data_IF_957972550309
#
_entry.id   IF_957972550309
#
_cell.length_a   1.000
_cell.length_b   1.000
_cell.length_c   1.000
_cell.angle_alpha   90.00
_cell.angle_beta   90.00
_cell.angle_gamma   90.00
#
_symmetry.space_group_name_H-M   'P 1'
#
loop_
_entity.id
_entity.type
_entity.pdbx_description
1 polymer ?
#
# COMPACT_ATOMS: atom_id res chain seq x y z
N UNK A 1 -7.23 4.78 -61.50
CA UNK A 1 -7.51 5.96 -60.59
C UNK A 1 -6.70 5.21 -59.02
N UNK A 2 -5.99 6.16 -58.24
CA UNK A 2 -4.96 5.94 -57.31
C UNK A 2 -5.26 5.71 -56.43
N UNK A 3 -5.32 4.72 -55.25
CA UNK A 3 -5.53 4.76 -53.89
C UNK A 3 -4.56 5.57 -52.92
N UNK A 4 -4.94 6.10 -52.23
CA UNK A 4 -4.24 7.45 -52.13
C UNK A 4 -4.18 6.78 -50.40
N UNK A 5 -2.54 6.13 -49.88
CA UNK A 5 -2.21 5.78 -48.58
C UNK A 5 -2.01 6.66 -47.93
N UNK A 6 -2.98 7.39 -47.49
CA UNK A 6 -2.32 8.54 -46.66
C UNK A 6 -3.37 8.99 -45.38
N UNK A 7 -4.48 7.97 -45.31
CA UNK A 7 -5.46 7.88 -43.95
C UNK A 7 -4.63 8.34 -42.93
N UNK A 8 -3.78 8.92 -42.44
CA UNK A 8 -3.14 9.33 -41.07
C UNK A 8 -4.58 9.19 -40.04
N UNK A 9 -4.00 8.67 -39.20
CA UNK A 9 -4.56 8.38 -37.74
C UNK A 9 -5.11 9.96 -37.02
N UNK A 10 -6.23 10.18 -37.57
CA UNK A 10 -6.94 11.40 -36.86
C UNK A 10 -7.19 11.08 -35.62
N UNK A 11 -6.42 11.44 -34.80
CA UNK A 11 -6.41 11.47 -32.89
C UNK A 11 -7.74 12.09 -33.18
N UNK A 12 -9.16 11.40 -32.60
CA UNK A 12 -9.91 12.02 -32.14
C UNK A 12 -9.79 12.06 -30.59
N UNK A 13 -8.92 13.14 -30.23
CA UNK A 13 -8.88 13.83 -29.27
C UNK A 13 -9.89 14.76 -29.46
N UNK A 14 -11.24 15.17 -29.27
CA UNK A 14 -11.95 16.30 -29.00
C UNK A 14 -11.21 17.16 -28.39
N UNK A 15 -11.43 18.76 -29.12
CA UNK A 15 -10.62 19.95 -28.55
C UNK A 15 -10.97 19.49 -27.08
N UNK A 16 -10.21 20.07 -26.27
CA UNK A 16 -10.60 19.93 -25.11
C UNK A 16 -11.88 21.34 -24.38
N UNK A 17 -12.47 20.77 -24.49
CA UNK A 17 -13.84 22.11 -23.89
C UNK A 17 -12.98 22.53 -22.70
N UNK A 18 -13.41 23.97 -23.02
CA UNK A 18 -12.90 25.29 -21.81
C UNK A 18 -14.36 24.67 -20.72
N UNK A 19 -14.08 23.68 -20.18
CA UNK A 19 -14.67 23.37 -18.93
C UNK A 19 -15.26 24.84 -18.46
N UNK A 20 -16.19 25.04 -18.19
CA UNK A 20 -16.73 26.47 -17.47
C UNK A 20 -16.27 26.34 -15.99
N UNK A 21 -15.75 27.55 -15.98
CA UNK A 21 -15.14 27.42 -14.11
C UNK A 21 -16.37 27.20 -13.36
N UNK A 22 -16.22 26.10 -12.78
CA UNK A 22 -16.77 25.45 -11.42
C UNK A 22 -16.38 26.25 -10.18
N UNK A 23 -17.35 26.94 -9.72
CA UNK A 23 -16.51 27.16 -8.40
C UNK A 23 -16.12 26.71 -7.89
N UNK A 24 -15.18 27.29 -7.15
CA UNK A 24 -14.04 26.50 -6.28
C UNK A 24 -14.80 25.58 -5.15
N UNK A 25 -15.16 24.30 -4.76
CA UNK A 25 -15.73 23.60 -3.76
C UNK A 25 -15.06 23.88 -2.69
N UNK A 26 -15.80 24.70 -1.76
CA UNK A 26 -14.86 24.80 -0.73
C UNK A 26 -14.28 23.79 0.14
N UNK A 27 -12.95 23.86 -0.09
CA UNK A 27 -12.03 22.46 0.54
C UNK A 27 -12.29 23.20 2.13
N UNK A 28 -12.81 22.36 3.22
CA UNK A 28 -12.55 23.03 4.72
C UNK A 28 -11.33 22.28 5.23
N UNK A 29 -10.73 23.72 5.21
CA UNK A 29 -8.96 23.08 5.41
C UNK A 29 -9.14 23.42 6.84
N UNK A 30 -10.10 22.66 7.76
CA UNK A 30 -9.06 22.23 9.67
C UNK A 30 -9.65 20.86 9.52
N UNK A 31 -8.41 20.89 10.46
CA UNK A 31 -8.66 18.93 10.49
C UNK A 31 -7.57 18.31 10.12
N UNK A 32 -7.20 18.63 9.33
CA UNK A 32 -6.17 17.72 8.00
C UNK A 32 -5.04 17.09 8.49
N UNK A 33 -4.88 18.23 9.04
CA UNK A 33 -3.43 18.23 10.10
C UNK A 33 -3.59 17.83 11.58
N UNK A 34 -2.84 16.61 12.18
CA UNK A 34 -3.67 16.20 13.28
C UNK A 34 -3.00 16.80 14.62
N UNK A 35 -3.80 17.42 15.06
CA UNK A 35 -3.69 18.61 16.01
C UNK A 35 -3.53 17.65 17.61
N UNK A 36 -2.67 16.39 17.20
CA UNK A 36 -3.05 15.44 18.81
C UNK A 36 -1.53 15.27 19.46
N UNK A 37 -1.97 15.49 20.71
CA UNK A 37 -0.69 15.07 21.42
C UNK A 37 0.19 13.97 21.23
N UNK A 38 1.74 13.72 21.42
CA UNK A 38 2.12 11.77 20.84
C UNK A 38 1.10 10.88 21.29
N UNK A 39 0.99 11.04 22.91
CA UNK A 39 -0.26 10.21 23.32
C UNK A 39 -1.14 10.11 23.08
N UNK A 40 -1.93 10.66 22.44
CA UNK A 40 -3.66 10.47 21.96
C UNK A 40 -2.82 10.15 20.70
N UNK A 41 -2.06 10.25 19.64
CA UNK A 41 -1.79 10.02 18.43
C UNK A 41 -1.23 8.79 18.50
N UNK A 42 -0.48 8.07 19.58
CA UNK A 42 -0.01 6.90 19.63
C UNK A 42 -1.15 6.13 20.12
N UNK A 43 -2.77 6.45 21.04
CA UNK A 43 -3.74 5.88 21.22
C UNK A 43 -4.49 5.70 19.71
N UNK A 44 -4.91 6.56 18.70
CA UNK A 44 -5.41 6.27 17.97
C UNK A 44 -4.97 5.32 17.05
N UNK A 45 -3.16 4.96 17.04
CA UNK A 45 -2.47 4.13 15.63
C UNK A 45 -2.79 3.10 16.24
N UNK A 46 -2.97 2.63 17.74
CA UNK A 46 -3.17 1.42 18.27
C UNK A 46 -4.54 1.27 18.37
N UNK A 47 -4.96 2.16 18.83
CA UNK A 47 -7.14 1.50 18.19
C UNK A 47 -7.18 0.99 17.04
N UNK A 48 -6.58 1.67 16.26
CA UNK A 48 -6.81 1.32 14.60
C UNK A 48 -5.96 0.34 14.30
N UNK A 49 -4.74 -0.04 14.40
CA UNK A 49 -3.99 -1.24 14.49
C UNK A 49 -4.53 -2.02 14.77
N UNK A 50 -5.63 -2.28 15.88
CA UNK A 50 -5.61 -3.21 17.06
C UNK A 50 -7.21 -3.93 16.04
N UNK A 51 -8.36 -2.97 15.62
CA UNK A 51 -9.51 -2.76 14.62
C UNK A 51 -9.30 -3.54 13.72
N UNK A 52 -8.17 -2.76 12.77
CA UNK A 52 -8.08 -3.59 11.35
C UNK A 52 -7.47 -4.40 11.56
N UNK A 53 -6.75 -5.43 13.04
CA UNK A 53 -6.04 -6.92 12.83
C UNK A 53 -7.37 -7.56 13.18
N UNK A 54 -8.16 -7.49 13.88
CA UNK A 54 -9.25 -8.05 13.89
C UNK A 54 -10.23 -8.36 12.90
N UNK A 55 -10.33 -7.84 11.81
CA UNK A 55 -11.25 -7.59 11.18
C UNK A 55 -10.04 -7.96 9.29
N UNK A 56 -8.89 -8.14 9.32
CA UNK A 56 -7.90 -8.68 8.29
C UNK A 56 -8.11 -10.04 8.43
N UNK A 57 -7.78 -11.25 8.99
CA UNK A 57 -8.10 -12.63 9.14
C UNK A 57 -9.21 -12.99 8.04
N UNK A 58 -10.39 -12.40 8.80
CA UNK A 58 -11.85 -12.61 7.81
C UNK A 58 -11.74 -12.23 6.18
N UNK A 59 -11.52 -11.03 6.27
CA UNK A 59 -11.00 -10.75 5.09
C UNK A 59 -10.26 -10.62 3.63
N UNK A 60 -8.87 -11.49 4.39
CA UNK A 60 -8.63 -12.56 3.40
C UNK A 60 -8.64 -13.84 3.31
N UNK A 61 -9.92 -14.37 4.28
CA UNK A 61 -10.66 -15.37 3.59
C UNK A 61 -11.87 -15.23 2.68
N UNK A 62 -12.22 -13.85 2.66
CA UNK A 62 -13.03 -14.14 1.72
C UNK A 62 -13.05 -14.94 0.29
N UNK A 63 -11.33 -14.26 0.21
CA UNK A 63 -10.89 -15.46 -1.45
C UNK A 63 -11.62 -16.76 -1.90
N UNK A 64 -11.77 -17.56 -0.35
CA UNK A 64 -12.29 -18.26 -0.35
C UNK A 64 -14.35 -18.87 -1.47
N UNK A 65 -14.57 -17.36 -1.28
CA UNK A 65 -15.74 -17.39 -1.93
C UNK A 65 -15.55 -16.83 -3.36
N UNK A 66 -14.58 -16.87 -3.90
CA UNK A 66 -14.18 -16.84 -5.39
C UNK A 66 -14.89 -17.12 -5.81
N UNK A 67 -15.40 -18.76 -5.90
CA UNK A 67 -16.23 -19.46 -6.77
C UNK A 67 -17.55 -18.73 -7.21
N UNK A 68 -17.96 -17.70 -6.10
CA UNK A 68 -19.12 -17.08 -6.63
C UNK A 68 -19.27 -16.14 -7.78
N UNK A 69 -17.88 -15.57 -7.92
CA UNK A 69 -17.62 -14.90 -9.03
C UNK A 69 -17.50 -15.45 -10.57
N UNK A 70 -18.35 -15.06 -10.92
CA UNK A 70 -18.28 -15.87 -12.57
C UNK A 70 -17.08 -15.72 -13.52
N UNK A 71 -15.54 -15.89 -12.93
CA UNK A 71 -14.73 -15.49 -13.25
C UNK A 71 -14.06 -17.11 -13.72
N UNK A 72 -13.91 -17.03 -15.52
CA UNK A 72 -13.41 -18.16 -15.77
C UNK A 72 -12.50 -18.79 -15.59
N UNK A 73 -13.05 -20.32 -15.36
CA UNK A 73 -11.86 -21.26 -15.08
C UNK A 73 -12.13 -22.00 -13.70
N UNK A 74 -12.41 -20.92 -12.73
CA UNK A 74 -13.14 -21.46 -11.21
C UNK A 74 -14.37 -21.73 -11.15
N UNK A 75 -15.50 -20.60 -11.61
CA UNK A 75 -16.79 -20.90 -11.53
C UNK A 75 -17.28 -22.21 -12.66
N UNK A 76 -16.52 -22.70 -13.35
CA UNK A 76 -16.74 -24.10 -13.98
C UNK A 76 -16.66 -25.56 -13.34
N UNK A 77 -16.04 -25.23 -12.09
CA UNK A 77 -15.67 -26.82 -11.58
C UNK A 77 -16.84 -26.94 -10.63
N UNK A 78 -18.01 -25.85 -10.58
CA UNK A 78 -18.94 -26.24 -9.40
C UNK A 78 -20.25 -26.11 -10.03
N UNK A 79 -21.22 -26.85 -10.67
CA UNK A 79 -22.76 -26.66 -11.03
C UNK A 79 -22.99 -25.63 -10.36
N UNK A 80 -24.32 -24.61 -11.44
CA UNK A 80 -24.68 -23.73 -10.60
C UNK A 80 -25.99 -24.37 -9.82
N UNK A 81 -26.20 -25.18 -9.73
CA UNK A 81 -27.57 -25.81 -8.25
C UNK A 81 -26.61 -26.18 -7.05
N UNK A 82 -25.19 -26.38 -7.05
CA UNK A 82 -24.55 -26.61 -6.16
C UNK A 82 -23.75 -25.32 -5.46
N UNK A 83 -23.55 -24.35 -6.26
CA UNK A 83 -23.20 -22.92 -5.42
C UNK A 83 -23.74 -22.80 -4.19
N UNK A 84 -24.80 -22.87 -4.11
CA UNK A 84 -25.99 -22.73 -2.78
C UNK A 84 -25.10 -23.45 -1.62
N UNK A 85 -25.03 -24.60 -1.84
CA UNK A 85 -25.10 -25.56 -0.29
C UNK A 85 -23.25 -25.67 -0.26
N UNK A 86 -22.46 -25.34 -1.04
CA UNK A 86 -20.72 -25.13 -1.21
C UNK A 86 -20.39 -23.90 -0.50
N UNK A 87 -21.78 -22.63 -0.59
CA UNK A 87 -21.44 -21.06 -0.03
C UNK A 87 -21.55 -21.46 1.52
N UNK A 88 -22.56 -22.26 2.04
CA UNK A 88 -22.58 -23.06 3.13
C UNK A 88 -21.86 -23.42 3.70
N UNK A 89 -21.33 -24.82 2.81
CA UNK A 89 -20.28 -25.71 3.54
C UNK A 89 -18.84 -24.22 3.97
N UNK A 90 -18.66 -22.85 3.06
CA UNK A 90 -17.63 -22.62 2.98
C UNK A 90 -17.26 -22.05 4.05
N UNK A 91 -18.85 -21.17 4.41
CA UNK A 91 -19.32 -20.49 5.27
C UNK A 91 -19.29 -20.91 6.58
N UNK A 92 -19.68 -22.03 6.84
CA UNK A 92 -19.02 -22.81 8.57
C UNK A 92 -18.20 -23.58 8.30
N UNK A 93 -17.64 -24.19 7.41
CA UNK A 93 -16.30 -24.50 7.58
C UNK A 93 -15.05 -24.32 7.83
N UNK A 94 -15.39 -22.57 7.57
CA UNK A 94 -13.91 -21.84 7.66
C UNK A 94 -13.76 -21.06 8.59
N UNK A 95 -12.35 -21.56 9.59
CA UNK A 95 -12.17 -21.21 10.66
C UNK A 95 -11.89 -19.62 10.14
N UNK A 96 -12.34 -18.58 10.71
CA UNK A 96 -12.28 -17.22 9.94
C UNK A 96 -11.22 -17.00 10.74
N UNK A 97 -10.80 -17.13 12.41
CA UNK A 97 -9.97 -16.44 12.70
C UNK A 97 -8.63 -16.99 13.24
N UNK A 98 -8.01 -18.86 12.20
CA UNK A 98 -7.30 -19.11 12.26
C UNK A 98 -6.42 -18.50 11.29
N UNK A 99 -5.20 -18.29 12.06
CA UNK A 99 -3.54 -17.69 10.86
C UNK A 99 -3.08 -17.38 11.71
N UNK A 100 -2.68 -16.07 11.00
CA UNK A 100 -1.49 -14.98 11.84
C UNK A 100 -2.21 -14.69 13.38
N UNK A 101 -1.49 -14.45 14.36
CA UNK A 101 -1.82 -14.36 15.27
C UNK A 101 -2.36 -12.34 15.61
N UNK A 102 -3.51 -12.25 15.96
CA UNK A 102 -3.91 -10.77 16.04
C UNK A 102 -2.72 -9.73 16.49
N UNK A 103 -2.07 -10.03 17.84
CA UNK A 103 -1.37 -9.25 18.58
C UNK A 103 -0.14 -8.95 17.38
N UNK A 104 0.21 -9.99 16.80
CA UNK A 104 1.19 -10.12 15.53
C UNK A 104 1.14 -8.74 14.91
N UNK A 105 -0.02 -9.58 14.11
CA UNK A 105 -0.97 -8.21 13.20
C UNK A 105 -1.22 -6.73 13.38
N UNK A 106 -1.53 -6.74 14.77
CA UNK A 106 -1.44 -5.04 14.93
C UNK A 106 -0.54 -4.63 15.30
N UNK A 107 0.85 -5.51 15.68
CA UNK A 107 2.13 -5.21 15.93
C UNK A 107 2.90 -4.45 14.45
N UNK A 108 2.57 -5.35 13.72
CA UNK A 108 3.04 -4.41 12.62
C UNK A 108 2.29 -3.16 12.01
N UNK A 109 1.18 -3.55 11.55
CA UNK A 109 -0.08 -2.34 11.26
C UNK A 109 0.35 -1.00 12.09
N UNK A 110 0.88 -1.22 13.57
CA UNK A 110 1.14 0.06 14.36
C UNK A 110 2.60 0.66 13.86
N UNK A 111 3.32 -0.66 13.79
CA UNK A 111 4.85 -0.21 13.37
C UNK A 111 4.79 0.85 11.86
N UNK A 112 4.34 0.24 11.20
CA UNK A 112 3.69 0.69 10.10
C UNK A 112 3.58 1.91 9.48
N UNK A 113 2.74 2.39 10.33
CA UNK A 113 2.14 3.58 10.48
C UNK A 113 2.46 4.54 11.11
N UNK A 114 3.29 4.41 12.54
CA UNK A 114 4.05 4.84 13.28
C UNK A 114 5.69 5.43 12.92
N UNK A 115 5.86 4.77 12.02
CA UNK A 115 7.14 4.73 11.14
C UNK A 115 6.90 5.54 10.34
N UNK A 116 6.01 6.00 9.20
CA UNK A 116 5.25 7.01 8.49
C UNK A 116 5.07 8.42 8.82
N UNK A 117 4.30 8.09 10.22
CA UNK A 117 3.91 9.26 10.91
C UNK A 117 5.42 10.30 11.27
N UNK A 118 6.17 9.64 12.15
CA UNK A 118 7.52 9.85 12.75
C UNK A 118 8.24 10.33 11.39
N UNK A 119 8.21 9.30 10.45
CA UNK A 119 9.37 9.38 9.45
C UNK A 119 8.98 11.16 8.98
N UNK A 120 7.68 10.99 8.15
CA UNK A 120 7.33 12.29 7.64
C UNK A 120 7.23 13.56 8.73
N UNK A 121 6.81 13.48 10.14
CA UNK A 121 7.20 14.59 10.85
C UNK A 121 8.74 14.92 11.20
N UNK A 122 9.36 14.29 10.86
CA UNK A 122 10.82 14.37 10.76
C UNK A 122 11.44 14.98 10.01
N UNK A 123 10.71 14.70 8.87
CA UNK A 123 11.04 15.41 7.16
C UNK A 123 10.65 16.76 7.12
N UNK A 124 9.45 16.87 8.21
CA UNK A 124 8.67 18.37 7.81
C UNK A 124 9.58 19.46 8.79
N UNK A 125 10.11 18.84 10.46
CA UNK A 125 10.89 19.75 11.26
C UNK A 125 12.32 19.96 10.52
N UNK A 126 12.72 18.63 9.67
CA UNK A 126 14.53 19.01 8.79
C UNK A 126 14.31 20.34 7.91
N UNK A 127 13.98 21.52 8.49
CA UNK A 127 13.51 22.97 7.74
C UNK A 127 14.56 23.31 6.67
N UNK A 128 15.89 22.63 6.73
CA UNK A 128 16.64 23.42 5.67
C UNK A 128 16.80 22.72 4.54
N UNK A 129 17.25 21.47 4.24
CA UNK A 129 17.18 20.81 2.77
C UNK A 129 15.84 20.50 2.32
N UNK A 130 14.90 19.95 2.87
CA UNK A 130 13.67 19.47 2.56
C UNK A 130 12.39 20.93 3.04
N UNK A 131 12.64 21.89 2.48
CA UNK A 131 11.61 22.76 2.81
C UNK A 131 10.91 23.05 1.29
N UNK A 132 12.08 23.07 0.06
CA UNK A 132 11.50 23.21 -0.94
C UNK A 132 10.80 21.74 -1.66
N UNK A 133 10.61 20.53 -0.76
CA UNK A 133 10.07 19.46 -1.28
C UNK A 133 8.38 19.55 -1.52
N UNK A 134 7.69 19.94 -2.25
CA UNK A 134 6.35 19.73 -2.03
C UNK A 134 5.86 18.40 -1.03
N UNK A 135 4.58 18.90 -0.16
CA UNK A 135 3.43 17.90 0.49
C UNK A 135 3.86 16.47 -0.06
N UNK A 136 3.52 16.72 -1.96
CA UNK A 136 3.27 15.30 -2.25
C UNK A 136 4.96 14.63 -1.96
N UNK A 137 5.83 14.93 -2.81
CA UNK A 137 7.21 14.17 -2.53
C UNK A 137 7.57 13.98 -0.87
N UNK A 138 7.17 14.63 0.08
CA UNK A 138 7.47 14.36 1.21
C UNK A 138 7.14 13.02 1.91
N UNK A 139 5.34 12.99 1.37
CA UNK A 139 4.86 11.65 1.26
C UNK A 139 5.35 10.14 0.76
N UNK A 140 5.97 10.36 -0.24
CA UNK A 140 6.75 9.37 -1.44
C UNK A 140 8.04 9.06 -0.89
N UNK A 141 8.65 10.07 -0.05
CA UNK A 141 9.85 9.59 0.46
C UNK A 141 9.81 9.37 1.94
N UNK A 142 9.06 9.64 2.62
CA UNK A 142 8.34 9.22 3.89
C UNK A 142 7.78 7.80 4.09
N UNK A 143 7.22 7.45 2.63
CA UNK A 143 6.44 5.90 2.51
C UNK A 143 7.65 5.26 1.98
N UNK A 144 8.94 5.60 1.40
CA UNK A 144 9.80 5.03 0.70
C UNK A 144 11.10 4.35 1.98
N UNK A 145 11.20 5.64 2.83
CA UNK A 145 11.79 5.41 4.56
C UNK A 145 11.27 4.29 4.95
N UNK A 146 9.91 4.71 5.10
CA UNK A 146 8.60 3.53 6.05
C UNK A 146 9.47 1.87 5.14
N UNK A 147 9.18 1.41 4.33
CA UNK A 147 9.41 0.37 3.33
C UNK A 147 10.94 -0.35 3.64
N UNK A 148 11.77 0.98 3.76
CA UNK A 148 13.26 0.47 4.09
C UNK A 148 13.65 0.03 5.31
N UNK A 149 12.56 0.85 6.48
CA UNK A 149 12.76 0.94 8.02
C UNK A 149 12.24 -0.68 8.00
N UNK A 150 10.91 -1.38 7.71
CA UNK A 150 9.97 -2.47 7.31
C UNK A 150 11.27 -3.18 7.15
N UNK A 151 11.26 -3.25 5.76
CA UNK A 151 12.20 -4.18 5.22
C UNK A 151 13.53 -4.48 6.05
N UNK A 152 14.15 -4.24 7.01
CA UNK A 152 15.33 -4.12 7.70
C UNK A 152 14.81 -4.78 8.62
N UNK A 153 13.54 -4.60 9.36
CA UNK A 153 13.38 -5.36 10.96
C UNK A 153 12.46 -6.52 10.18
N UNK A 154 11.80 -6.74 9.13
CA UNK A 154 10.74 -7.69 9.20
C UNK A 154 11.93 -8.65 8.14
N UNK A 155 12.79 -8.55 7.42
CA UNK A 155 13.50 -9.52 6.46
C UNK A 155 14.24 -10.84 7.10
N UNK A 156 14.93 -10.53 8.58
CA UNK A 156 15.56 -11.34 9.49
C UNK A 156 13.92 -12.49 9.74
N UNK A 157 13.33 -11.49 10.02
CA UNK A 157 11.86 -12.77 10.44
C UNK A 157 11.53 -13.29 9.15
N UNK A 158 11.76 -12.83 8.59
CA UNK A 158 10.94 -13.43 6.82
C UNK A 158 11.55 -14.76 6.39
N UNK A 159 13.30 -14.40 6.09
CA UNK A 159 14.14 -15.36 6.23
C UNK A 159 14.43 -16.79 7.17
N UNK A 160 13.88 -16.84 8.08
CA UNK A 160 14.05 -17.23 9.38
C UNK A 160 12.40 -18.32 9.64
N UNK A 161 11.38 -17.48 8.89
CA UNK A 161 10.22 -18.34 8.74
C UNK A 161 10.47 -19.34 7.44
N UNK A 162 11.00 -18.83 6.30
CA UNK A 162 11.16 -19.80 5.42
C UNK A 162 12.09 -20.71 5.17
N UNK A 163 13.36 -20.77 5.96
CA UNK A 163 14.05 -21.56 6.02
C UNK A 163 13.30 -23.01 7.25
N UNK A 164 11.71 -22.15 7.78
CA UNK A 164 11.76 -22.98 9.07
C UNK A 164 10.43 -24.11 8.23
N UNK A 165 10.24 -23.42 7.33
CA UNK A 165 8.83 -24.12 6.00
C UNK A 165 9.72 -24.70 5.14
N UNK A 166 10.98 -24.57 5.26
CA UNK A 166 11.48 -24.96 3.66
C UNK A 166 11.11 -26.38 3.56
N UNK A 167 10.35 -27.21 2.42
CA UNK A 167 10.37 -28.72 2.52
C UNK A 167 11.47 -29.20 1.91
N UNK A 168 11.96 -30.17 2.30
CA UNK A 168 13.41 -30.98 1.90
C UNK A 168 14.35 -30.29 2.55
N UNK A 169 14.73 -29.73 3.77
CA UNK A 169 15.52 -29.44 4.26
C UNK A 169 16.27 -30.71 5.15
N UNK A 170 17.46 -30.75 5.62
CA UNK A 170 18.09 -32.06 6.24
C UNK A 170 17.31 -32.03 7.87
N UNK A 171 16.53 -31.14 8.41
CA UNK A 171 16.23 -31.04 9.58
C UNK A 171 14.69 -30.24 9.23
N UNK A 172 13.89 -30.80 9.97
CA UNK A 172 12.15 -30.13 10.01
C UNK A 172 12.34 -29.38 11.39
N UNK A 173 12.36 -28.08 11.42
CA UNK A 173 12.04 -27.01 12.20
C UNK A 173 10.80 -27.13 12.88
N UNK A 174 10.50 -26.81 13.86
CA UNK A 174 9.42 -26.37 15.00
C UNK A 174 8.88 -24.94 14.67
N UNK A 175 9.76 -24.34 14.30
CA UNK A 175 9.39 -22.41 13.76
C UNK A 175 10.71 -21.78 13.64
N UNK A 176 10.31 -20.54 13.60
CA UNK A 176 11.71 -19.62 13.18
C UNK A 176 12.37 -19.08 14.31
N UNK A 177 11.78 -19.46 15.85
CA UNK A 177 12.91 -19.39 17.09
C UNK A 177 13.63 -21.02 17.27
N UNK A 178 12.97 -22.20 16.36
CA UNK A 178 13.98 -23.18 16.56
C UNK A 178 15.06 -23.14 15.48
N UNK A 179 14.63 -22.45 14.85
CA UNK A 179 15.69 -22.40 13.65
C UNK A 179 17.13 -21.21 13.93
N UNK A 180 16.72 -20.15 15.12
CA UNK A 180 17.45 -19.50 15.70
C UNK A 180 18.72 -20.13 16.83
N UNK A 181 17.75 -20.73 17.43
CA UNK A 181 18.51 -21.68 18.89
C UNK A 181 19.59 -22.39 18.00
N UNK A 182 19.30 -23.45 16.89
CA UNK A 182 20.22 -24.19 16.10
C UNK A 182 21.01 -23.83 15.67
N UNK A 183 20.66 -22.66 15.13
CA UNK A 183 22.05 -21.69 14.04
C UNK A 183 22.52 -21.34 15.36
N UNK A 184 22.58 -20.49 16.35
CA UNK A 184 23.26 -19.80 17.55
C UNK A 184 24.00 -21.08 18.09
N UNK A 185 23.43 -22.67 18.20
CA UNK A 185 24.68 -23.92 18.51
C UNK A 185 25.24 -24.53 17.76
N UNK A 186 24.63 -24.84 16.46
CA UNK A 186 25.68 -25.39 15.37
C UNK A 186 26.39 -24.84 14.77
N UNK A 187 26.44 -23.86 14.15
CA UNK A 187 26.77 -22.36 13.02
C UNK A 187 26.63 -20.76 13.36
N UNK A 188 27.13 -20.57 14.02
CA UNK A 188 26.80 -19.13 14.51
C UNK A 188 27.27 -18.28 12.82
N UNK A 189 27.92 -18.59 12.14
CA UNK A 189 28.21 -18.08 10.54
C UNK A 189 27.21 -18.01 10.03
N UNK A 190 25.95 -18.80 10.15
CA UNK A 190 24.84 -19.14 9.06
C UNK A 190 23.91 -18.14 9.65
N UNK A 191 24.29 -16.94 10.83
CA UNK A 191 23.16 -15.80 10.92
C UNK A 191 23.62 -14.58 10.08
N UNK A 192 24.66 -14.59 9.65
CA UNK A 192 25.64 -13.31 8.88
C UNK A 192 24.18 -13.39 7.66
N UNK A 193 23.84 -15.22 7.59
CA UNK A 193 23.41 -15.76 6.27
C UNK A 193 22.07 -15.14 5.92
N UNK A 194 21.42 -14.60 7.37
CA UNK A 194 19.91 -14.09 7.20
C UNK A 194 19.38 -12.65 6.67
N UNK A 195 20.62 -12.05 6.45
CA UNK A 195 20.36 -10.76 5.75
C UNK A 195 20.70 -10.84 4.42
N UNK A 196 21.40 -12.04 3.77
CA UNK A 196 21.51 -12.54 1.83
C UNK A 196 19.82 -11.79 1.58
N UNK A 197 20.05 -11.24 0.50
CA UNK A 197 18.70 -10.54 -0.36
C UNK A 197 18.09 -9.76 0.37
N UNK A 198 18.78 -8.91 1.91
CA UNK A 198 18.38 -7.35 2.33
C UNK A 198 17.89 -6.63 0.95
N UNK A 199 19.07 -6.24 0.00
CA UNK A 199 18.83 -4.99 -1.03
C UNK A 199 18.22 -5.35 -1.70
N UNK A 200 17.19 -6.53 -2.28
CA UNK A 200 16.36 -6.55 -3.16
C UNK A 200 15.02 -6.56 -2.31
N UNK A 201 15.18 -7.03 -1.02
CA UNK A 201 13.97 -6.79 0.12
C UNK A 201 13.90 -5.30 0.16
N UNK A 202 14.46 -4.50 0.25
CA UNK A 202 14.83 -2.91 0.75
C UNK A 202 13.92 -2.26 -0.66
N UNK A 203 14.36 -2.74 -1.85
CA UNK A 203 14.36 -2.60 -3.31
C UNK A 203 12.75 -2.12 -3.53
N UNK A 204 12.15 -3.61 -3.04
CA UNK A 204 10.64 -4.05 -2.68
C UNK A 204 9.66 -3.47 -2.35
N UNK A 205 10.13 -3.15 -1.19
CA UNK A 205 9.30 -2.53 -0.27
C UNK A 205 9.10 -1.14 0.03
N UNK A 206 10.47 -0.35 -0.89
CA UNK A 206 10.71 0.75 -0.73
C UNK A 206 9.72 1.19 -2.19
N UNK A 207 9.44 0.47 -2.86
CA UNK A 207 8.53 0.95 -4.26
C UNK A 207 7.22 0.62 -3.60
N UNK A 208 6.70 -0.41 -2.93
CA UNK A 208 5.70 -0.43 -2.12
C UNK A 208 4.92 0.15 -1.29
N UNK A 209 5.29 0.76 -0.48
CA UNK A 209 5.38 2.02 0.36
C UNK A 209 5.26 3.20 0.47
N UNK A 210 6.44 3.52 -0.61
CA UNK A 210 6.45 4.56 -1.05
C UNK A 210 5.50 5.17 -2.09
N UNK A 211 5.18 4.24 -2.76
CA UNK A 211 3.90 4.45 -3.63
C UNK A 211 2.55 4.32 -2.77
N UNK A 212 2.26 3.67 -2.12
CA UNK A 212 1.00 3.48 -1.05
C UNK A 212 0.50 4.17 -0.31
N UNK A 213 2.00 4.67 0.73
CA UNK A 213 1.79 6.11 1.93
C UNK A 213 1.98 7.60 0.59
N UNK A 214 2.86 7.20 -0.25
CA UNK A 214 2.92 8.65 -1.18
C UNK A 214 1.80 8.95 -2.13
N UNK A 215 0.87 8.05 -2.67
CA UNK A 215 -0.22 8.44 -3.06
C UNK A 215 -1.25 8.49 -2.45
N UNK A 216 -1.48 7.74 -0.85
CA UNK A 216 -2.30 8.24 0.19
C UNK A 216 -2.23 9.62 0.49
N UNK A 217 -0.74 9.93 0.95
CA UNK A 217 -0.78 11.48 1.27
C UNK A 217 -1.20 12.83 0.54
N UNK A 218 -0.77 12.09 -0.81
CA UNK A 218 -1.75 12.61 -2.05
C UNK A 218 -3.24 13.09 -1.82
N UNK A 219 -4.05 11.60 -1.68
CA UNK A 219 -5.06 11.84 -1.91
C UNK A 219 -5.71 11.86 -0.84
N UNK A 220 -5.54 11.99 0.45
CA UNK A 220 -6.38 11.98 1.64
C UNK A 220 -7.07 13.27 1.66
N UNK A 221 -6.46 14.49 1.08
CA UNK A 221 -6.85 15.91 1.86
C UNK A 221 -8.29 15.82 0.77
N UNK A 222 -8.11 15.47 -0.39
CA UNK A 222 -9.64 15.33 -1.34
C UNK A 222 -10.59 14.24 -0.97
N UNK A 223 -10.20 12.97 -0.68
CA UNK A 223 -11.13 11.84 0.09
C UNK A 223 -11.89 12.11 1.02
N UNK A 224 -11.33 13.09 2.11
CA UNK A 224 -11.78 13.28 3.49
C UNK A 224 -12.72 14.12 3.62
N UNK A 225 -13.07 15.05 2.19
CA UNK A 225 -13.67 15.99 2.15
C UNK A 225 -15.21 15.64 1.74
N UNK A 226 -15.37 14.25 0.50
CA UNK A 226 -15.84 13.75 -0.15
C UNK A 226 -16.85 13.17 0.13
N UNK A 227 -16.54 12.04 1.10
CA UNK A 227 -17.07 10.72 1.94
C UNK A 227 -15.87 9.83 2.40
N UNK A 228 -16.25 9.46 3.40
CA UNK A 228 -15.58 7.88 3.54
C UNK A 228 -15.59 7.20 2.58
N UNK A 229 -15.70 6.77 2.28
CA UNK A 229 -16.07 5.95 0.94
C UNK A 229 -15.34 5.89 0.17
N UNK A 230 -15.19 7.80 -0.50
CA UNK A 230 -14.32 7.63 -1.61
C UNK A 230 -12.69 7.52 -0.84
N UNK A 231 -12.77 8.15 0.17
CA UNK A 231 -10.94 8.25 0.98
C UNK A 231 -10.67 6.77 0.65
N UNK A 232 -11.66 5.82 1.32
CA UNK A 232 -11.72 4.03 1.38
C UNK A 232 -11.15 3.79 0.09
N UNK A 233 -11.94 3.96 -2.07
CA UNK A 233 -11.40 3.97 -2.89
C UNK A 233 -10.27 4.44 -3.00
N UNK A 234 -9.73 6.27 -2.43
CA UNK A 234 -8.17 6.15 -2.71
C UNK A 234 -7.24 5.63 -1.95
N UNK A 235 -7.50 4.94 -0.77
CA UNK A 235 -5.95 4.30 -0.08
C UNK A 235 -6.41 2.73 -0.58
N UNK A 236 -7.58 2.34 -1.03
CA UNK A 236 -7.34 1.04 -2.17
C UNK A 236 -6.58 1.31 -3.16
N UNK A 237 -6.91 1.76 -3.68
CA UNK A 237 -6.32 2.33 -5.34
C UNK A 237 -4.60 2.59 -4.72
N UNK A 238 -4.17 3.36 -3.69
CA UNK A 238 -3.15 3.35 -3.52
C UNK A 238 -2.33 2.60 -3.06
N UNK A 239 -3.12 1.57 -2.37
CA UNK A 239 -2.15 0.13 -1.98
C UNK A 239 -2.28 -0.68 -3.32
N UNK A 240 -3.14 -1.29 -4.14
CA UNK A 240 -3.33 -1.98 -5.16
C UNK A 240 -1.99 -1.68 -5.69
N UNK A 241 -1.60 -0.06 -6.21
CA UNK A 241 -1.09 0.84 -7.00
C UNK A 241 0.80 0.42 -6.56
N UNK A 242 0.95 0.14 -5.04
CA UNK A 242 1.76 0.02 -4.13
C UNK A 242 1.94 -1.76 -4.50
N UNK A 243 1.42 -2.61 -4.40
CA UNK A 243 1.50 -4.03 -4.92
C UNK A 243 1.78 -4.30 -5.83
N UNK A 244 0.85 -3.52 -7.04
CA UNK A 244 1.79 -3.92 -8.78
C UNK A 244 3.36 -3.21 -8.78
N UNK A 245 3.61 -2.14 -8.39
CA UNK A 245 4.81 -1.63 -8.55
C UNK A 245 5.70 -2.34 -7.45
N UNK A 246 6.02 -2.99 -6.59
CA UNK A 246 7.12 -4.34 -5.81
C UNK A 246 6.44 -5.49 -6.91
N UNK A 247 5.70 -5.82 -7.46
CA UNK A 247 5.60 -7.55 -7.98
C UNK A 247 6.68 -7.59 -8.73
N UNK A 248 7.00 -7.01 -9.89
CA UNK A 248 7.96 -7.44 -10.24
C UNK A 248 9.76 -7.81 -9.87
N UNK A 249 9.96 -7.06 -8.77
CA UNK A 249 11.04 -7.75 -8.12
C UNK A 249 11.14 -8.37 -7.44
N UNK A 250 9.41 -8.74 -6.36
CA UNK A 250 9.35 -9.66 -5.69
C UNK A 250 9.09 -11.01 -6.59
N UNK A 251 8.23 -10.94 -7.87
CA UNK A 251 8.45 -12.33 -9.07
C UNK A 251 10.20 -12.47 -9.43
N UNK A 252 10.68 -11.56 -9.62
CA UNK A 252 11.95 -12.20 -10.04
C UNK A 252 13.09 -12.77 -8.95
N UNK A 253 13.18 -11.92 -7.72
CA UNK A 253 13.55 -12.55 -6.65
C UNK A 253 13.12 -14.10 -6.49
N UNK A 254 11.80 -14.61 -6.51
CA UNK A 254 11.32 -15.75 -6.27
C UNK A 254 11.40 -16.68 -7.72
N UNK A 255 11.42 -16.59 -8.66
CA UNK A 255 12.18 -17.05 -9.74
C UNK A 255 13.54 -17.36 -9.58
N UNK A 256 14.40 -16.42 -8.95
CA UNK A 256 15.61 -16.74 -9.08
C UNK A 256 15.73 -17.50 -7.89
N UNK A 257 15.19 -17.79 -6.83
CA UNK A 257 15.27 -18.68 -5.74
C UNK A 257 15.14 -19.95 -6.27
N UNK A 258 14.24 -20.02 -7.13
CA UNK A 258 13.52 -21.27 -7.51
C UNK A 258 15.01 -22.17 -8.20
N UNK A 259 15.22 -21.12 -9.56
CA UNK A 259 16.27 -21.67 -10.41
C UNK A 259 17.34 -22.09 -9.90
N UNK A 260 17.90 -21.00 -8.95
CA UNK A 260 19.28 -21.11 -7.93
C UNK A 260 19.17 -22.66 -6.92
N UNK A 261 17.88 -22.90 -6.63
CA UNK A 261 17.87 -24.09 -5.83
C UNK A 261 18.24 -25.09 -6.79
N UNK A 262 17.54 -25.23 -8.06
CA UNK A 262 17.99 -26.43 -9.20
C UNK A 262 19.54 -26.49 -9.74
N UNK A 263 19.86 -25.55 -9.66
CA UNK A 263 21.37 -25.03 -10.72
C UNK A 263 22.68 -25.63 -9.98
N UNK A 264 22.95 -26.69 -10.44
CA UNK A 264 24.47 -26.92 -9.47
C UNK A 264 25.69 -26.38 -10.15
N UNK A 265 25.52 -24.72 -10.68
CA UNK A 265 26.53 -24.47 -11.25
C UNK A 265 26.65 -22.77 -10.38
N UNK A 266 27.30 -21.96 -11.26
CA UNK A 266 27.14 -20.45 -11.01
C UNK A 266 25.96 -20.02 -10.91
N UNK A 267 25.77 -19.58 -9.74
CA UNK A 267 24.04 -18.71 -9.24
C UNK A 267 24.10 -18.03 -9.80
N UNK A 268 22.94 -17.55 -10.77
CA UNK A 268 22.24 -16.62 -11.62
C UNK A 268 22.37 -14.77 -10.64
N UNK A 269 22.44 -14.41 -11.33
CA UNK A 269 22.31 -12.31 -10.93
C UNK A 269 21.22 -11.85 -11.30
N UNK A 270 20.39 -11.09 -10.12
CA UNK A 270 18.94 -10.72 -10.10
C UNK A 270 19.14 -9.59 -12.32
N UNK A 271 20.00 -8.97 -12.37
CA UNK A 271 20.19 -8.95 -13.98
C UNK A 271 19.84 -9.64 -15.04
N UNK A 272 21.03 -10.84 -14.56
CA UNK A 272 21.31 -11.64 -15.84
C UNK A 272 19.91 -12.44 -16.00
N UNK A 273 18.83 -12.42 -14.99
CA UNK A 273 17.22 -12.83 -14.90
C UNK A 273 16.37 -11.78 -16.02
N UNK A 274 16.42 -10.79 -15.04
CA UNK A 274 16.10 -9.92 -15.61
C UNK A 274 16.05 -9.52 -17.35
N UNK A 275 17.41 -9.70 -17.75
CA UNK A 275 17.55 -9.28 -19.07
C UNK A 275 17.41 -10.35 -20.26
N UNK A 276 17.41 -11.92 -19.53
CA UNK A 276 16.90 -12.60 -20.08
C UNK A 276 15.46 -12.74 -20.02
N UNK A 277 14.83 -12.77 -19.59
CA UNK A 277 13.21 -12.23 -19.09
C UNK A 277 12.80 -11.43 -20.25
N UNK A 278 13.32 -10.29 -20.27
CA UNK A 278 12.89 -9.28 -20.77
C UNK A 278 13.36 -9.80 -22.39
N UNK A 279 14.20 -10.28 -22.97
CA UNK A 279 14.59 -10.66 -24.13
C UNK A 279 13.75 -11.96 -25.02
N UNK A 280 13.41 -12.76 -24.14
CA UNK A 280 12.92 -14.05 -24.30
C UNK A 280 11.05 -13.76 -24.38
N UNK A 281 10.76 -13.13 -22.93
CA UNK A 281 8.97 -12.58 -23.27
C UNK A 281 8.35 -11.37 -23.43
N UNK A 282 9.68 -10.80 -23.04
CA UNK A 282 9.41 -9.34 -22.62
C UNK A 282 8.63 -9.02 -21.26
N UNK A 283 8.52 -7.33 -21.19
CA UNK A 283 8.42 -6.67 -19.74
C UNK A 283 6.92 -7.85 -19.02
N UNK A 284 6.05 -8.10 -20.12
CA UNK A 284 4.80 -8.65 -19.49
C UNK A 284 5.06 -9.83 -18.69
N UNK A 285 6.39 -10.70 -18.99
CA UNK A 285 6.20 -11.96 -18.16
C UNK A 285 6.52 -11.58 -16.57
N UNK A 286 7.02 -10.23 -15.97
CA UNK A 286 7.06 -10.16 -15.15
C UNK A 286 6.02 -9.78 -13.93
N UNK A 287 4.75 -9.68 -14.89
CA UNK A 287 3.69 -9.36 -14.21
C UNK A 287 2.46 -10.96 -14.22
N UNK A 288 3.19 -11.88 -14.72
CA UNK A 288 2.66 -13.01 -14.91
C UNK A 288 2.37 -13.70 -13.48
N UNK A 289 0.80 -14.02 -13.26
CA UNK A 289 0.46 -14.11 -11.69
C UNK A 289 0.04 -13.59 -11.02
N UNK A 290 0.28 -11.56 -11.37
CA UNK A 290 -0.47 -10.82 -10.29
C UNK A 290 -1.70 -10.68 -9.90
N UNK A 291 -2.53 -11.61 -10.66
CA UNK A 291 -3.66 -11.46 -10.59
C UNK A 291 -4.49 -12.96 -10.05
N UNK A 292 -3.77 -13.70 -10.30
CA UNK A 292 -4.02 -15.26 -9.45
C UNK A 292 -4.05 -14.65 -7.43
N UNK A 293 -2.82 -14.05 -7.25
CA UNK A 293 -2.77 -13.72 -5.76
C UNK A 293 -4.10 -12.44 -5.20
N UNK A 294 -4.85 -12.50 -6.13
CA UNK A 294 -6.38 -11.67 -5.97
C UNK A 294 -5.75 -10.10 -5.12
N UNK A 295 -4.89 -9.63 -5.99
CA UNK A 295 -3.85 -8.13 -5.26
C UNK A 295 -5.64 -7.04 -4.55
N UNK A 296 -6.38 -7.53 -5.14
CA UNK A 296 -7.26 -6.12 -4.76
C UNK A 296 -8.16 -6.48 -3.70
N UNK A 297 -8.54 -7.85 -3.15
CA UNK A 297 -8.61 -8.39 -2.19
C UNK A 297 -7.43 -7.90 -0.81
N UNK A 298 -6.34 -8.13 -1.02
CA UNK A 298 -5.28 -8.10 -0.48
C UNK A 298 -4.87 -6.65 -0.31
N UNK A 299 -5.01 -5.57 -0.66
CA UNK A 299 -5.19 -4.07 -0.82
C UNK A 299 -6.17 -4.20 0.23
N UNK A 300 -7.61 -4.48 0.61
CA UNK A 300 -8.18 -4.48 1.19
C UNK A 300 -7.96 -4.10 2.71
N UNK A 301 -7.50 -4.59 3.59
CA UNK A 301 -6.79 -4.53 4.92
C UNK A 301 -5.87 -3.19 5.17
N UNK A 302 -4.82 -3.00 4.16
CA UNK A 302 -4.51 -1.97 4.41
C UNK A 302 -5.07 -0.74 4.08
N UNK A 303 -6.17 -0.32 3.12
CA UNK A 303 -7.38 0.76 2.56
C UNK A 303 -7.72 0.75 4.02
N UNK A 304 -8.34 -0.37 4.93
CA UNK A 304 -9.22 0.20 5.82
C UNK A 304 -8.18 0.89 7.10
N UNK A 305 -7.33 -0.01 7.39
CA UNK A 305 -5.79 0.46 8.07
C UNK A 305 -5.78 2.26 8.33
N UNK A 306 -5.83 2.69 6.68
CA UNK A 306 -5.47 4.43 6.50
C UNK A 306 -6.47 5.08 6.80
N UNK A 307 -7.58 4.52 6.36
CA UNK A 307 -8.70 5.02 6.04
C UNK A 307 -9.44 5.55 7.82
N UNK A 308 -9.40 4.20 8.47
CA UNK A 308 -9.97 4.35 10.08
C UNK A 308 -8.84 5.08 10.66
N UNK A 309 -7.65 5.44 10.18
CA UNK A 309 -6.41 6.54 11.17
C UNK A 309 -7.34 7.87 10.90
N UNK A 310 -7.01 8.03 9.14
CA UNK A 310 -7.78 9.44 8.88
C UNK A 310 -9.06 9.79 9.31
N UNK A 311 -9.75 8.61 9.59
CA UNK A 311 -11.28 9.73 10.01
C UNK A 311 -11.21 9.32 11.07
N UNK A 312 -10.30 8.43 12.57
CA UNK A 312 -10.17 8.68 13.84
C UNK A 312 -9.36 9.63 14.59
N UNK A 313 -8.45 10.43 13.44
CA UNK A 313 -7.51 10.86 14.34
C UNK A 313 -8.30 12.51 14.06
N UNK A 314 -9.30 12.25 12.77
CA UNK A 314 -9.52 13.29 12.32
C UNK A 314 -10.76 13.91 13.64
N UNK A 315 -11.79 13.01 14.01
CA UNK A 315 -12.87 12.74 14.87
C UNK A 315 -12.24 13.29 16.19
N UNK A 316 -10.96 12.52 16.73
CA UNK A 316 -10.35 13.25 17.64
C UNK A 316 -10.13 14.56 17.88
N UNK A 317 -9.46 14.80 16.77
CA UNK A 317 -9.38 16.60 16.51
C UNK A 317 -10.41 17.33 16.89
N UNK A 318 -11.45 17.07 16.33
CA UNK A 318 -12.37 17.62 16.22
C UNK A 318 -13.25 17.68 17.45
N UNK A 319 -13.22 16.63 18.24
CA UNK A 319 -13.94 16.41 19.75
C UNK A 319 -12.91 17.24 20.38
N UNK A 320 -11.77 17.40 20.64
CA UNK A 320 -10.98 17.71 21.54
C UNK A 320 -10.88 19.61 21.45
N UNK A 321 -11.06 19.95 20.14
CA UNK A 321 -10.73 21.01 19.73
C UNK A 321 -12.20 22.23 19.21
N UNK A 322 -13.21 21.86 19.62
CA UNK A 322 -14.24 22.19 19.19
C UNK A 322 -14.88 23.66 18.90
N UNK A 323 -13.51 24.90 18.84
CA UNK A 323 -13.58 26.02 18.51
C UNK A 323 -12.58 26.54 17.56
N UNK A 324 -12.20 25.15 17.07
CA UNK A 324 -11.13 25.15 15.86
C UNK A 324 -12.16 25.21 14.16
N UNK A 325 -12.28 26.38 14.02
CA UNK A 325 -13.38 26.77 13.08
C UNK A 325 -12.17 25.85 11.59
N UNK A 326 -12.81 25.03 10.86
CA UNK A 326 -12.10 25.15 9.37
C UNK A 326 -12.04 25.99 8.84
N UNK A 327 -10.81 26.60 8.41
CA UNK A 327 -10.28 27.70 7.54
C UNK A 327 -10.45 26.92 6.05
N UNK A 328 -11.69 27.86 5.48
CA UNK A 328 -11.95 27.40 3.87
C UNK A 328 -10.50 27.40 3.68
N UNK A 329 -10.10 26.90 2.67
CA UNK A 329 -8.59 26.77 1.59
C UNK A 329 -8.66 26.43 0.43
N UNK A 330 -8.98 27.33 -0.93
CA UNK A 330 -9.33 26.86 -2.15
C UNK A 330 -8.10 26.13 -2.98
N UNK A 331 -7.79 24.94 -2.35
CA UNK A 331 -7.20 24.27 -3.67
C UNK A 331 -8.31 23.51 -4.55
N UNK A 332 -7.61 23.74 -5.86
CA UNK A 332 -8.44 23.43 -7.25
C UNK A 332 -8.53 21.61 -6.82
N UNK A 333 -9.35 20.92 -7.41
CA UNK A 333 -9.24 19.64 -7.54
C UNK A 333 -8.45 19.11 -8.62
N UNK A 334 -7.82 18.14 -8.19
CA UNK A 334 -7.26 17.06 -9.24
C UNK A 334 -7.67 17.01 -10.59
N UNK A 335 -8.63 17.52 -11.01
CA UNK A 335 -9.43 17.37 -12.29
C UNK A 335 -9.51 18.63 -12.84
N UNK A 336 -9.21 20.29 -11.93
CA UNK A 336 -9.50 21.50 -12.39
C UNK A 336 -7.77 22.02 -13.26
N UNK A 337 -7.80 22.72 -14.04
CA UNK A 337 -6.63 23.39 -14.55
C UNK A 337 -6.59 24.13 -13.57
N UNK A 338 -4.88 24.74 -13.59
CA UNK A 338 -4.16 25.87 -12.76
C UNK A 338 -4.80 26.66 -12.67
N UNK A 339 -4.89 27.56 -12.13
CA UNK A 339 -5.72 28.88 -11.79
C UNK A 339 -5.34 30.01 -13.06
N UNK A 340 -6.07 30.48 -13.64
CA UNK A 340 -5.68 31.59 -14.68
C UNK A 340 -4.65 32.78 -13.65
N UNK A 341 -3.58 33.32 -14.39
CA UNK A 341 -2.99 34.26 -13.80
C UNK A 341 -3.20 35.57 -13.61
N UNK A 342 -4.39 35.57 -13.60
CA UNK A 342 -5.52 36.99 -13.00
C UNK A 342 -5.80 36.56 -11.29
N UNK A 343 -5.73 35.20 -11.15
CA UNK A 343 -6.45 35.16 -9.77
C UNK A 343 -4.89 35.29 -8.87
N UNK A 344 -4.36 36.23 -8.39
CA UNK A 344 -3.49 35.80 -7.87
C UNK A 344 -4.15 36.15 -6.11
N UNK A 345 -4.99 36.99 -5.90
CA UNK A 345 -5.60 37.38 -4.62
C UNK A 345 -7.47 37.01 -4.55
N UNK A 346 -7.48 35.45 -3.99
CA UNK A 346 -8.99 34.64 -3.75
C UNK A 346 -9.24 36.22 -3.24
N UNK A 347 -10.57 36.80 -3.01
CA UNK A 347 -10.90 38.16 -2.51
C UNK A 347 -11.30 37.31 -0.66
N UNK A 348 -11.01 38.02 0.26
CA UNK A 348 -10.93 37.87 1.43
C UNK A 348 -12.30 37.67 1.94
N UNK A 349 -12.66 36.21 2.79
CA UNK A 349 -14.45 35.47 3.32
C UNK A 349 -14.00 36.18 4.41
N UNK A 350 -15.59 36.77 5.00
CA UNK A 350 -16.34 37.17 6.09
C UNK A 350 -15.89 36.85 7.57
N UNK A 351 -14.59 36.32 7.59
CA UNK A 351 -14.39 35.79 9.09
C UNK A 351 -12.77 36.11 9.28
N UNK A 352 -12.14 37.06 8.79
CA UNK A 352 -11.08 38.05 9.05
C UNK A 352 -11.78 38.31 10.34
N UNK A 353 -11.01 38.17 11.58
CA UNK A 353 -11.58 38.56 13.22
C UNK A 353 -11.21 40.06 12.86
N UNK A 354 -12.05 41.07 12.47
CA UNK A 354 -11.53 42.90 12.92
C UNK A 354 -10.59 42.46 14.31
N UNK A 355 -9.38 42.54 14.45
CA UNK A 355 -8.52 42.84 15.32
C UNK A 355 -9.51 44.69 15.97
N UNK A 356 -9.51 44.11 16.78
CA UNK A 356 -9.87 45.71 17.92
C UNK A 356 -8.47 44.95 18.84
#
# INVERSE_FOLDING_TARGET
>A
MVLDGSGGYRSTFAPRTNTRYETPVPHRRGYTEVQLTTWQHGAVVAGCSTACAWATPPLLKLERFYFLSDVPGESSRIYMSDKRAQFFRVLFHTRWWHGRSVVWLAGEYGLLLSTFITLRSLLESSTAATAQWSNRLRGFVSGALTGAVYAAMRHPYDVLRATAEAPGGPRRFRGPADVVVTALRERPRLLLGVYRGLRVALSGRMCQFGLQFGLYNWLRYDGVYRNAAVLFLYCHLATFAGMAAQYPLQSLRQQLHAINATVRGRPLTHRSLFLSLRRRHGITKLYDGFFRGKPLLNAVPMALLMTAYDMSARRLTELLHPDAVAAPTHTQSLTSIAPPSHVLHPPPYEFEHQSR
#
